data_IF_951812849674
#
_entry.id   IF_951812849674
#
_cell.length_a   1.000
_cell.length_b   1.000
_cell.length_c   1.000
_cell.angle_alpha   90.00
_cell.angle_beta   90.00
_cell.angle_gamma   90.00
#
_symmetry.space_group_name_H-M   'P 1'
#
loop_
_entity.id
_entity.type
_entity.pdbx_description
1 polymer ?
#
# COMPACT_ATOMS: atom_id res chain seq x y z
N UNK A 1 2.21 -51.81 -2.18
CA UNK A 1 2.17 -50.48 -1.85
C UNK A 1 3.07 -49.58 -0.44
N UNK A 2 4.28 -49.15 -1.02
CA UNK A 2 5.05 -48.67 0.40
C UNK A 2 4.39 -47.77 1.16
N UNK A 3 4.36 -48.13 2.54
CA UNK A 3 3.60 -47.37 3.34
C UNK A 3 4.09 -46.20 3.44
N UNK A 4 5.53 -45.97 2.87
CA UNK A 4 6.12 -44.58 3.28
C UNK A 4 5.74 -43.46 1.96
N UNK A 5 4.99 -44.17 0.60
CA UNK A 5 4.09 -43.76 -0.18
C UNK A 5 2.83 -43.10 -0.07
N UNK A 6 2.15 -44.05 0.98
CA UNK A 6 0.65 -43.60 1.81
C UNK A 6 0.88 -42.30 2.51
N UNK A 7 1.90 -42.17 3.04
CA UNK A 7 2.28 -41.29 4.21
C UNK A 7 2.30 -40.02 3.50
N UNK A 8 3.08 -39.90 2.25
CA UNK A 8 2.96 -38.52 1.34
C UNK A 8 1.94 -38.15 0.42
N UNK A 9 1.19 -38.80 0.08
CA UNK A 9 -0.43 -38.89 -0.02
C UNK A 9 -1.22 -38.02 1.20
N UNK A 10 -0.84 -38.80 2.03
CA UNK A 10 -1.62 -38.02 3.65
C UNK A 10 -1.28 -36.58 3.53
N UNK A 11 0.09 -36.18 3.40
CA UNK A 11 0.52 -34.70 3.85
C UNK A 11 0.35 -33.85 2.73
N UNK A 12 -0.33 -34.44 1.24
CA UNK A 12 -0.49 -33.06 0.36
C UNK A 12 -1.70 -32.25 0.17
N UNK A 13 -3.12 -33.14 1.03
CA UNK A 13 -4.10 -32.14 1.21
C UNK A 13 -4.25 -30.94 2.27
N UNK A 14 -3.27 -30.95 2.97
CA UNK A 14 -3.23 -30.12 3.99
C UNK A 14 -2.78 -28.81 3.80
N UNK A 15 -1.79 -28.99 2.56
CA UNK A 15 -1.12 -27.76 2.00
C UNK A 15 -1.85 -27.16 0.66
N UNK A 16 -3.26 -27.75 0.77
CA UNK A 16 -4.27 -27.18 -0.65
C UNK A 16 -5.22 -26.07 0.41
N UNK A 17 -5.31 -26.14 1.43
CA UNK A 17 -5.93 -25.15 2.21
C UNK A 17 -5.34 -23.67 2.53
N UNK A 18 -4.57 -23.19 1.36
CA UNK A 18 -4.01 -21.63 0.88
C UNK A 18 -5.77 -20.96 1.30
N UNK A 19 -5.85 -20.91 2.41
CA UNK A 19 -7.37 -19.28 2.62
C UNK A 19 -6.89 -18.18 1.75
N UNK A 20 -7.00 -17.75 1.24
CA UNK A 20 -7.29 -16.54 0.09
C UNK A 20 -8.05 -15.88 1.74
N UNK A 21 -6.83 -15.58 2.80
CA UNK A 21 -7.40 -14.58 3.60
C UNK A 21 -8.01 -13.60 3.25
N UNK A 22 -9.52 -13.21 3.51
CA UNK A 22 -10.02 -12.15 3.36
C UNK A 22 -9.45 -11.47 4.60
N UNK A 23 -8.38 -10.39 4.07
CA UNK A 23 -7.86 -9.76 5.21
C UNK A 23 -8.69 -8.50 5.04
N UNK A 24 -9.43 -8.71 7.06
CA UNK A 24 -10.63 -7.13 7.32
C UNK A 24 -9.59 -6.04 7.26
N UNK A 25 -8.61 -6.54 6.81
CA UNK A 25 -8.12 -4.69 6.39
C UNK A 25 -7.49 -4.23 5.32
N UNK A 26 -7.89 -4.75 4.11
CA UNK A 26 -8.07 -4.04 2.69
C UNK A 26 -7.26 -3.31 2.63
N UNK A 27 -8.16 -2.62 3.13
CA UNK A 27 -7.80 -0.93 3.42
C UNK A 27 -6.32 -0.23 3.46
N UNK A 28 -5.33 -1.14 4.52
CA UNK A 28 -4.24 -0.59 5.00
C UNK A 28 -3.45 -0.96 3.86
N UNK A 29 -3.62 -1.49 2.56
CA UNK A 29 -3.02 -2.03 1.24
C UNK A 29 -3.28 -1.05 0.34
N UNK A 30 -4.34 -0.16 0.51
CA UNK A 30 -4.96 1.36 -0.48
C UNK A 30 -3.94 1.98 -0.76
N UNK A 31 -3.34 2.13 -2.13
CA UNK A 31 -2.81 2.87 -2.67
C UNK A 31 -3.71 4.62 -2.75
N UNK A 32 -2.58 5.44 -1.99
CA UNK A 32 -3.76 7.07 -1.84
C UNK A 32 -2.53 8.51 -2.59
N UNK A 33 -1.75 7.22 -3.57
CA UNK A 33 -1.07 8.27 -4.40
C UNK A 33 -1.87 8.33 -5.98
N UNK A 34 -2.45 9.39 -6.28
CA UNK A 34 -3.31 9.58 -7.47
C UNK A 34 -2.28 8.63 -8.81
N UNK A 35 -0.99 9.16 -8.78
CA UNK A 35 -0.06 8.41 -9.81
C UNK A 35 0.42 7.32 -9.76
N UNK A 36 0.52 6.45 -8.65
CA UNK A 36 0.27 5.36 -8.36
C UNK A 36 -0.76 4.24 -8.65
N UNK A 37 -2.01 4.74 -8.79
CA UNK A 37 -3.53 4.08 -8.64
C UNK A 37 -3.37 4.11 -10.66
N UNK A 38 -3.05 5.24 -11.14
CA UNK A 38 -3.37 5.55 -12.26
C UNK A 38 -1.94 4.69 -13.48
N UNK A 39 -1.22 4.41 -12.59
CA UNK A 39 0.20 3.13 -13.15
C UNK A 39 -0.24 1.67 -12.90
N UNK A 40 -1.29 1.59 -12.34
CA UNK A 40 -1.55 0.01 -11.76
C UNK A 40 -1.12 -0.25 -10.23
N UNK A 41 -0.56 0.63 -9.31
CA UNK A 41 -0.21 0.13 -7.88
C UNK A 41 0.89 -0.40 -7.94
N UNK A 42 1.19 -0.72 -6.49
CA UNK A 42 2.63 -1.17 -6.59
C UNK A 42 3.87 -0.41 -6.99
N UNK A 43 4.04 0.58 -7.48
CA UNK A 43 5.20 1.38 -7.49
C UNK A 43 6.57 1.03 -6.74
N UNK A 44 7.06 0.04 -6.71
CA UNK A 44 8.06 -0.28 -5.76
C UNK A 44 9.64 -0.02 -6.90
N UNK A 45 9.75 -0.27 -7.99
CA UNK A 45 11.12 0.56 -8.95
C UNK A 45 10.83 1.84 -9.12
N UNK A 46 10.24 2.71 -8.99
CA UNK A 46 10.20 3.84 -9.36
C UNK A 46 10.39 5.23 -8.37
N UNK A 47 11.86 5.29 -8.72
CA UNK A 47 13.12 6.47 -7.72
C UNK A 47 12.84 7.44 -8.70
N UNK A 48 11.77 8.80 -8.13
CA UNK A 48 11.76 9.76 -8.08
C UNK A 48 11.68 10.56 -6.98
N UNK A 49 11.44 12.09 -7.14
CA UNK A 49 11.28 12.89 -6.01
C UNK A 49 9.71 13.20 -5.72
N UNK A 50 8.81 12.57 -5.71
CA UNK A 50 7.32 12.56 -5.42
C UNK A 50 7.55 11.73 -4.46
N UNK A 51 6.70 12.29 -3.30
CA UNK A 51 6.63 12.29 -1.85
C UNK A 51 5.26 11.11 -2.01
N UNK A 52 4.32 11.31 -2.43
CA UNK A 52 3.53 11.11 -2.68
C UNK A 52 3.47 9.57 -2.32
N UNK A 53 4.40 8.41 -2.99
CA UNK A 53 4.72 7.72 -3.18
C UNK A 53 5.31 6.89 -1.57
N UNK A 54 5.73 7.89 -1.07
CA UNK A 54 6.37 7.32 0.29
C UNK A 54 5.75 6.81 1.40
N UNK A 55 4.36 6.68 1.19
CA UNK A 55 4.03 6.20 2.29
C UNK A 55 3.28 4.52 1.87
N UNK A 56 3.79 4.03 0.73
CA UNK A 56 3.57 2.90 0.31
C UNK A 56 5.38 2.53 0.20
N UNK A 57 6.03 3.33 0.04
CA UNK A 57 7.41 2.82 -0.26
C UNK A 57 8.56 3.81 0.37
N UNK A 58 8.63 3.53 1.33
CA UNK A 58 9.38 4.27 2.55
C UNK A 58 10.83 4.71 1.83
N UNK A 59 11.16 3.54 1.70
CA UNK A 59 12.94 3.18 0.89
C UNK A 59 13.30 4.43 0.12
N UNK A 60 12.06 5.52 -0.80
CA UNK A 60 12.49 6.31 -2.18
C UNK A 60 12.91 7.72 -1.18
N UNK A 61 12.34 7.90 -0.11
CA UNK A 61 12.99 9.25 0.54
C UNK A 61 14.23 9.47 0.43
N UNK A 62 14.52 10.44 -0.08
CA UNK A 62 15.87 10.72 -0.08
C UNK A 62 16.09 12.25 -0.06
N UNK A 63 17.07 13.03 0.04
CA UNK A 63 17.48 14.29 0.48
C UNK A 63 16.97 15.53 0.02
N UNK A 64 16.55 15.13 -1.69
CA UNK A 64 15.89 15.60 -2.53
C UNK A 64 14.74 16.31 -2.24
N UNK A 65 13.81 15.40 -1.67
CA UNK A 65 12.34 15.46 -0.95
C UNK A 65 12.52 16.81 0.23
N UNK A 66 13.55 17.32 0.71
CA UNK A 66 13.53 18.53 1.34
C UNK A 66 12.50 19.36 1.54
N UNK A 67 11.59 19.76 2.62
CA UNK A 67 10.01 20.84 2.47
C UNK A 67 9.30 20.54 1.47
N UNK A 68 9.18 19.45 0.76
CA UNK A 68 8.30 19.29 0.00
C UNK A 68 6.53 19.04 0.59
N UNK A 69 5.87 19.35 -0.13
CA UNK A 69 4.51 19.31 0.10
C UNK A 69 3.68 18.16 -0.53
N UNK A 70 3.02 17.43 -0.96
CA UNK A 70 1.93 16.71 -1.15
C UNK A 70 0.70 16.16 -1.08
N UNK A 71 -0.47 16.70 -1.96
CA UNK A 71 -1.73 16.63 -1.83
C UNK A 71 -2.33 16.00 -2.99
N UNK A 72 -3.06 14.43 -2.91
CA UNK A 72 -3.70 13.95 -3.76
C UNK A 72 -5.06 13.74 -3.18
N UNK A 73 -5.97 13.77 -3.86
CA UNK A 73 -7.13 13.68 -4.13
C UNK A 73 -7.60 12.44 -5.24
N UNK A 74 -8.33 11.47 -4.84
CA UNK A 74 -8.91 10.37 -6.10
C UNK A 74 -10.56 10.06 -5.34
N UNK A 75 -11.16 10.37 -6.61
CA UNK A 75 -12.52 10.07 -6.80
C UNK A 75 -12.84 8.60 -7.55
N UNK A 76 -13.38 7.93 -6.62
CA UNK A 76 -13.26 6.08 -6.65
C UNK A 76 -15.02 6.44 -6.97
N UNK A 77 -15.12 5.12 -7.84
CA UNK A 77 -16.77 4.82 -7.98
C UNK A 77 -17.74 4.95 -6.75
N UNK A 78 -18.48 4.71 -7.10
CA UNK A 78 -19.58 4.42 -5.87
C UNK A 78 -19.51 5.44 -4.50
N UNK A 79 -18.88 6.83 -4.78
CA UNK A 79 -18.81 7.99 -4.04
C UNK A 79 -17.89 7.75 -3.16
N UNK A 80 -16.89 6.99 -3.35
CA UNK A 80 -16.07 6.88 -2.26
C UNK A 80 -15.00 7.73 -2.77
N UNK A 81 -14.41 8.51 -1.77
CA UNK A 81 -13.41 9.30 -2.01
C UNK A 81 -12.01 9.14 -1.19
N UNK A 82 -10.92 9.39 -1.40
CA UNK A 82 -9.82 9.35 -0.85
C UNK A 82 -8.86 10.50 -0.83
N UNK A 83 -8.40 10.69 0.51
CA UNK A 83 -7.71 12.23 0.24
C UNK A 83 -6.22 12.02 1.28
N UNK A 84 -5.13 11.76 0.59
CA UNK A 84 -4.00 12.19 1.34
C UNK A 84 -3.54 13.45 1.42
N UNK A 85 -2.58 13.60 2.02
CA UNK A 85 -1.73 14.58 2.55
C UNK A 85 -0.43 14.09 2.71
N UNK A 86 0.94 14.96 2.63
CA UNK A 86 2.51 14.15 2.86
C UNK A 86 2.87 15.59 2.52
N UNK A 87 4.04 15.11 4.10
CA UNK A 87 4.88 16.03 4.03
C UNK A 87 6.12 15.63 4.48
N UNK A 88 7.16 16.23 3.82
CA UNK A 88 8.72 15.60 4.23
C UNK A 88 9.96 16.74 4.61
N UNK A 89 10.52 16.28 5.27
CA UNK A 89 11.48 16.93 5.61
C UNK A 89 13.09 16.22 5.87
N UNK A 90 14.40 16.83 5.43
CA UNK A 90 15.53 16.29 5.66
C UNK A 90 16.13 16.73 6.87
N UNK A 91 16.68 16.12 7.48
CA UNK A 91 17.28 16.08 9.16
C UNK A 91 18.28 15.73 9.24
N UNK A 92 19.51 16.83 8.81
CA UNK A 92 20.81 16.39 8.75
C UNK A 92 21.25 15.04 9.67
N UNK A 93 20.93 14.57 10.45
CA UNK A 93 21.66 13.58 11.99
C UNK A 93 20.63 12.42 11.44
N UNK A 94 19.60 12.20 11.17
CA UNK A 94 18.50 11.60 11.09
C UNK A 94 17.88 10.62 10.00
N UNK A 95 18.61 11.97 8.97
CA UNK A 95 17.85 11.51 7.26
C UNK A 95 16.74 12.15 6.98
N UNK A 96 16.09 11.16 5.93
CA UNK A 96 15.09 11.84 5.63
C UNK A 96 13.54 11.41 6.34
N UNK A 97 12.25 12.53 6.58
CA UNK A 97 11.38 11.82 7.12
C UNK A 97 9.99 11.95 6.61
N UNK A 98 8.84 11.35 6.39
CA UNK A 98 7.88 12.08 5.91
C UNK A 98 6.98 11.84 7.04
N UNK A 99 6.17 12.68 7.17
CA UNK A 99 4.21 12.46 8.06
C UNK A 99 3.57 12.45 6.32
N UNK A 100 2.63 11.62 6.91
CA UNK A 100 1.41 11.37 5.63
C UNK A 100 -0.06 11.13 6.38
N UNK A 101 -0.94 11.74 6.35
CA UNK A 101 -2.14 12.23 6.35
C UNK A 101 -3.03 10.96 5.63
N UNK A 102 -3.66 10.13 5.57
CA UNK A 102 -4.99 9.53 4.83
C UNK A 102 -6.00 9.37 5.36
N UNK A 103 -7.15 9.80 4.34
CA UNK A 103 -8.33 9.39 4.86
C UNK A 103 -9.11 9.10 3.76
N UNK A 104 -10.01 7.65 4.21
CA UNK A 104 -11.38 7.19 3.03
C UNK A 104 -12.93 7.31 3.40
N UNK A 105 -13.58 8.07 2.86
CA UNK A 105 -14.92 8.41 2.67
C UNK A 105 -15.49 7.46 1.72
N UNK A 106 -16.17 6.41 2.35
CA UNK A 106 -17.13 5.43 1.87
C UNK A 106 -18.42 5.38 1.49
N UNK A 107 -18.77 7.45 1.97
CA UNK A 107 -20.05 8.01 0.89
C UNK A 107 -21.00 7.44 1.70
N UNK A 108 -22.57 7.95 1.67
CA UNK A 108 -23.63 6.70 2.28
C UNK A 108 -24.11 5.67 1.38
N UNK A 109 -24.09 4.93 2.26
CA UNK A 109 -24.33 3.52 2.24
C UNK A 109 -26.13 3.77 2.39
N UNK A 110 -26.98 3.91 0.61
CA UNK A 110 -28.25 4.10 1.42
C UNK A 110 -29.16 2.42 1.65
N UNK A 111 -29.37 2.73 2.57
CA UNK A 111 -30.17 1.06 3.57
C UNK A 111 -31.46 1.22 2.83
#
# INVERSE_FOLDING_TARGET
MNLRCFLFILITPVTVLSQNGNSSFEFVNTDFSSRSIAMGGNLISVYDNDISLAQTVPSILNISMNNKISFNFIDYFSDIKMVSFDYSKSLDKVGCVSLGFSSINYGDFLR
#
